data_IF_874124580292
#
_entry.id   IF_874124580292
#
_cell.length_a   1.000
_cell.length_b   1.000
_cell.length_c   1.000
_cell.angle_alpha   90.00
_cell.angle_beta   90.00
_cell.angle_gamma   90.00
#
_symmetry.space_group_name_H-M   'P 1'
#
loop_
_entity.id
_entity.type
_entity.pdbx_description
1 polymer ?
#
# COMPACT_ATOMS: atom_id res chain seq x y z
N UNK A 1 7.07 48.33 17.29
CA UNK A 1 8.09 46.74 16.50
C UNK A 1 7.71 45.79 16.56
N UNK A 2 6.67 45.48 15.72
CA UNK A 2 6.21 44.05 16.03
C UNK A 2 7.01 42.96 15.79
N UNK A 3 7.39 41.95 16.79
CA UNK A 3 8.22 40.94 16.80
C UNK A 3 6.97 40.17 15.76
N UNK A 4 8.07 39.86 14.58
CA UNK A 4 7.12 38.60 13.53
C UNK A 4 7.03 37.94 13.86
N UNK A 5 5.91 36.72 14.31
CA UNK A 5 5.47 35.27 14.26
C UNK A 5 5.97 34.83 13.47
N UNK A 6 7.46 34.34 14.02
CA UNK A 6 7.64 32.91 13.68
C UNK A 6 7.15 31.91 14.07
N UNK A 7 6.10 31.36 13.22
CA UNK A 7 5.85 29.41 12.67
C UNK A 7 4.83 29.87 11.57
N UNK A 8 4.83 30.34 10.96
CA UNK A 8 4.02 29.95 9.74
C UNK A 8 4.76 29.22 8.77
N UNK A 9 5.22 28.26 9.26
CA UNK A 9 6.30 27.20 8.20
C UNK A 9 5.63 25.84 8.32
N UNK A 10 4.66 25.70 9.20
CA UNK A 10 4.17 24.12 9.17
C UNK A 10 3.19 24.48 8.20
N UNK A 11 2.26 25.04 7.48
CA UNK A 11 1.12 24.96 6.79
C UNK A 11 1.49 24.94 5.36
N UNK A 12 3.04 24.99 4.36
CA UNK A 12 3.15 24.35 2.99
C UNK A 12 3.76 23.93 2.52
N UNK A 13 3.86 22.18 2.94
CA UNK A 13 4.01 21.66 2.25
C UNK A 13 3.05 20.60 1.23
N UNK A 14 2.52 21.43 0.58
CA UNK A 14 2.06 21.14 -0.53
C UNK A 14 2.59 20.45 -1.36
N UNK A 15 2.92 19.16 -1.11
CA UNK A 15 3.50 18.17 -1.96
C UNK A 15 2.55 18.13 -2.76
N UNK A 16 2.06 18.14 -3.82
CA UNK A 16 1.67 17.83 -5.11
C UNK A 16 2.27 16.98 -6.19
N UNK A 17 2.60 15.90 -5.50
CA UNK A 17 3.23 14.64 -6.05
C UNK A 17 2.35 13.75 -6.93
N UNK A 18 2.52 13.88 -8.21
CA UNK A 18 1.76 13.21 -9.11
C UNK A 18 1.83 11.36 -8.99
N UNK A 19 0.93 11.10 -8.33
CA UNK A 19 0.28 9.59 -7.93
C UNK A 19 1.28 8.28 -8.99
N UNK A 20 2.07 7.90 -7.59
CA UNK A 20 2.01 6.42 -7.74
C UNK A 20 1.72 6.21 -6.26
N UNK A 21 0.74 6.46 -6.09
CA UNK A 21 -0.35 6.05 -4.82
C UNK A 21 -0.13 4.53 -4.54
N UNK A 22 1.06 4.17 -3.93
CA UNK A 22 1.23 2.89 -3.18
C UNK A 22 0.41 2.65 -1.77
N UNK A 23 -0.53 2.21 -2.39
CA UNK A 23 -1.32 1.52 -0.93
C UNK A 23 -0.97 0.81 -0.22
N UNK A 24 -0.41 1.56 1.06
CA UNK A 24 0.19 0.98 1.95
C UNK A 24 -0.44 -0.33 2.65
N UNK A 25 0.03 -2.13 2.11
CA UNK A 25 -0.91 -2.75 2.37
C UNK A 25 -0.17 -3.36 3.62
N UNK A 26 -0.99 -3.65 4.95
CA UNK A 26 -0.54 -3.84 6.21
C UNK A 26 -0.43 -5.33 5.60
N UNK A 27 0.68 -6.37 6.55
CA UNK A 27 1.06 -7.08 6.28
C UNK A 27 -0.18 -8.55 7.00
N UNK A 28 -0.68 -7.59 8.11
CA UNK A 28 -1.69 -8.43 8.55
C UNK A 28 -2.93 -9.13 7.20
N UNK A 29 -2.82 -8.18 6.13
CA UNK A 29 -3.80 -7.96 4.89
C UNK A 29 -3.32 -9.06 3.93
N UNK A 30 -1.67 -9.30 3.90
CA UNK A 30 -1.63 -10.01 3.09
C UNK A 30 -1.15 -11.28 3.79
N UNK A 31 -1.11 -11.85 5.16
CA UNK A 31 -1.22 -13.05 5.83
C UNK A 31 -2.89 -13.27 5.74
N UNK A 32 -3.72 -12.47 5.75
CA UNK A 32 -5.53 -12.82 5.46
C UNK A 32 -5.38 -13.51 4.26
N UNK A 33 -5.23 -12.51 3.01
CA UNK A 33 -5.34 -12.90 2.20
C UNK A 33 -4.88 -14.26 1.35
N UNK A 34 -3.71 -14.66 1.76
CA UNK A 34 -2.63 -15.80 1.81
C UNK A 34 -3.36 -17.02 2.81
N UNK A 35 -3.97 -16.89 3.06
CA UNK A 35 -4.29 -17.87 4.37
C UNK A 35 -3.17 -18.46 5.44
N UNK A 36 -2.20 -17.09 6.04
CA UNK A 36 -1.16 -17.85 6.90
C UNK A 36 0.18 -18.09 6.02
N UNK A 37 0.06 -17.58 4.74
CA UNK A 37 1.33 -18.37 3.83
C UNK A 37 0.77 -19.83 3.35
N UNK A 38 -0.29 -20.13 3.23
CA UNK A 38 -0.47 -22.13 3.62
C UNK A 38 0.04 -22.39 2.03
N UNK A 39 0.72 -23.59 2.35
CA UNK A 39 1.06 -24.10 1.27
C UNK A 39 -0.02 -24.91 -0.10
N UNK A 40 -1.24 -24.76 0.71
CA UNK A 40 -2.60 -25.29 -0.36
C UNK A 40 -2.79 -24.21 -1.78
N UNK A 41 -1.66 -22.57 -0.89
CA UNK A 41 -2.13 -21.78 -1.80
C UNK A 41 -0.88 -21.29 -2.60
N UNK A 42 -0.08 -21.62 -2.31
CA UNK A 42 1.13 -21.94 -3.54
C UNK A 42 1.68 -22.46 -4.45
N UNK A 43 1.63 -21.53 -5.48
CA UNK A 43 1.75 -22.05 -6.98
C UNK A 43 3.02 -22.25 -7.51
N UNK A 44 4.04 -21.65 -6.56
CA UNK A 44 5.31 -22.34 -7.17
C UNK A 44 6.61 -21.53 -6.29
N UNK A 45 7.56 -22.19 -6.62
CA UNK A 45 8.83 -21.20 -6.05
C UNK A 45 10.32 -21.20 -7.07
N UNK A 46 11.33 -19.92 -6.67
CA UNK A 46 12.24 -20.31 -8.15
C UNK A 46 12.78 -18.68 -7.56
N UNK A 47 13.82 -18.03 -8.27
CA UNK A 47 14.36 -16.93 -8.06
C UNK A 47 13.82 -16.17 -7.99
N UNK A 48 12.48 -16.13 -7.97
CA UNK A 48 11.00 -14.97 -7.56
C UNK A 48 10.91 -14.81 -6.27
N UNK A 49 11.39 -16.38 -5.56
CA UNK A 49 11.10 -16.63 -4.41
C UNK A 49 9.16 -17.30 -4.26
N UNK A 50 9.10 -17.37 -3.02
CA UNK A 50 7.50 -18.34 -3.09
C UNK A 50 6.42 -17.38 -3.70
N UNK A 51 5.37 -18.00 -4.36
CA UNK A 51 4.13 -17.23 -5.29
C UNK A 51 3.10 -18.02 -4.32
N UNK A 52 1.85 -17.16 -4.10
CA UNK A 52 0.76 -17.70 -3.43
C UNK A 52 -0.50 -17.12 -4.00
N UNK A 53 -1.13 -17.65 -4.41
CA UNK A 53 -2.50 -16.87 -4.52
C UNK A 53 -3.17 -16.36 -3.55
N UNK A 54 -4.05 -15.16 -4.08
CA UNK A 54 -4.81 -14.66 -2.96
C UNK A 54 -6.67 -15.14 -2.66
N UNK A 55 -6.94 -15.76 -1.47
CA UNK A 55 -8.18 -16.27 -1.39
C UNK A 55 -9.43 -15.09 -1.15
N UNK A 56 -8.70 -14.18 -0.44
CA UNK A 56 -9.72 -13.40 -0.05
C UNK A 56 -9.11 -12.11 -0.51
N UNK A 57 -9.38 -11.49 -1.95
CA UNK A 57 -9.49 -10.21 -2.62
C UNK A 57 -11.11 -9.00 -1.69
N UNK A 58 -10.78 -8.22 -0.21
CA UNK A 58 -12.36 -7.60 -0.30
C UNK A 58 -11.98 -6.37 -1.86
N UNK A 59 -12.91 -6.53 -2.41
CA UNK A 59 -12.71 -6.11 -3.26
C UNK A 59 -12.82 -4.52 -3.14
N UNK A 60 -11.93 -3.45 -2.91
CA UNK A 60 -12.64 -2.04 -3.42
C UNK A 60 -12.26 -2.20 -4.89
N UNK A 61 -13.08 -1.78 -5.57
CA UNK A 61 -13.69 -2.17 -6.98
C UNK A 61 -12.11 -1.52 -7.85
N UNK A 62 -11.13 -1.85 -8.29
CA UNK A 62 -10.06 -1.71 -8.78
C UNK A 62 -10.88 -0.63 -10.20
N UNK A 63 -10.40 0.79 -10.45
CA UNK A 63 -10.88 1.43 -11.51
C UNK A 63 -9.67 1.54 -12.25
N UNK A 64 -9.92 0.68 -13.33
CA UNK A 64 -9.17 0.65 -14.46
C UNK A 64 -9.22 1.50 -15.45
N UNK A 65 -8.78 2.20 -15.82
CA UNK A 65 -8.75 3.37 -16.59
C UNK A 65 -8.08 2.86 -17.96
N UNK A 66 -9.10 2.78 -18.99
CA UNK A 66 -8.71 2.49 -19.95
C UNK A 66 -8.06 3.25 -20.41
#
# INVERSE_FOLDING_TARGET
>A
MAVIQGAELASKLKIKENSMEFSLIKFSSIMEATDNFSSTNKLGQGGFGSVYKVINCSRHPLKFHK
#
